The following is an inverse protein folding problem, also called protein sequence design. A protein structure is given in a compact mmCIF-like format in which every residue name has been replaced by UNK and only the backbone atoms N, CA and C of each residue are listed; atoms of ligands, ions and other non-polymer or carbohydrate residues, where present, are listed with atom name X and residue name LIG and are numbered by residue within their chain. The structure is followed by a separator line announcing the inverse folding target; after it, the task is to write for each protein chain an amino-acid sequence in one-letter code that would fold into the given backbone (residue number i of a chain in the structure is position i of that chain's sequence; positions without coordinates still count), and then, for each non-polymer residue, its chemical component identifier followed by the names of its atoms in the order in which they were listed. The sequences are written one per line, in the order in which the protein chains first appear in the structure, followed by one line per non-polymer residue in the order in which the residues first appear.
data_IF_833899499349
#
_entry.id   IF_833899499349
#
_cell.length_a   1.000
_cell.length_b   1.000
_cell.length_c   1.000
_cell.angle_alpha   90.00
_cell.angle_beta   90.00
_cell.angle_gamma   90.00
#
_symmetry.space_group_name_H-M   'P 1'
#
loop_
_entity.id
_entity.type
_entity.pdbx_description
1 polymer ?
#
# COMPACT_ATOMS: atom_id res chain seq x y z
N UNK A 1 0.17 -19.88 -14.34
CA UNK A 1 -0.40 -20.43 -13.03
C UNK A 1 -0.85 -21.90 -12.99
N UNK A 2 -0.79 -22.64 -12.36
CA UNK A 2 -0.83 -24.32 -12.42
C UNK A 2 -2.30 -24.10 -11.80
N UNK A 3 -3.46 -24.33 -12.60
CA UNK A 3 -4.85 -25.05 -12.72
C UNK A 3 -4.96 -25.78 -11.81
N UNK A 4 -4.94 -26.67 -11.22
CA UNK A 4 -4.67 -27.59 -10.60
C UNK A 4 -5.64 -27.10 -8.97
N UNK A 5 -7.13 -27.67 -9.14
CA UNK A 5 -7.74 -28.28 -7.50
C UNK A 5 -6.77 -29.04 -6.71
N UNK A 6 -6.05 -28.44 -5.47
CA UNK A 6 -5.27 -29.20 -4.64
C UNK A 6 -5.93 -30.55 -4.09
N UNK A 7 -6.05 -31.49 -4.28
CA UNK A 7 -6.44 -32.77 -3.63
C UNK A 7 -5.38 -33.29 -2.21
N UNK A 8 -5.97 -32.94 -1.52
CA UNK A 8 -5.40 -32.96 -0.09
C UNK A 8 -5.56 -34.13 0.24
N UNK A 9 -4.67 -35.08 0.46
CA UNK A 9 -4.55 -36.52 1.03
C UNK A 9 -4.34 -36.45 2.69
N UNK A 10 -3.59 -35.25 3.23
CA UNK A 10 -3.04 -34.81 4.36
C UNK A 10 -3.21 -33.99 4.53
N UNK A 11 -3.55 -33.80 6.26
CA UNK A 11 -4.30 -32.43 6.83
C UNK A 11 -3.13 -31.28 7.01
N UNK A 12 -1.81 -31.18 6.88
CA UNK A 12 -0.29 -30.71 7.07
C UNK A 12 0.53 -31.15 7.25
N UNK A 13 1.55 -30.68 5.89
CA UNK A 13 2.91 -31.47 5.63
C UNK A 13 3.61 -29.82 5.80
N UNK A 14 4.67 -30.27 7.43
CA UNK A 14 5.58 -29.06 7.12
C UNK A 14 6.97 -29.54 7.19
N UNK A 15 7.75 -28.70 6.43
CA UNK A 15 9.11 -28.83 6.24
C UNK A 15 10.08 -27.94 7.13
N UNK A 16 10.26 -28.97 8.24
CA UNK A 16 11.35 -28.61 9.18
C UNK A 16 12.82 -27.68 8.83
N UNK A 17 12.79 -27.96 7.81
CA UNK A 17 14.73 -27.74 7.32
C UNK A 17 14.69 -25.99 7.44
N UNK A 18 16.02 -25.76 8.29
CA UNK A 18 15.89 -24.07 8.09
C UNK A 18 16.56 -23.51 6.59
N UNK A 19 16.53 -22.29 6.51
CA UNK A 19 17.17 -21.77 5.23
C UNK A 19 18.72 -22.01 5.28
N UNK A 20 19.41 -22.06 4.34
CA UNK A 20 20.75 -22.18 4.22
C UNK A 20 21.37 -20.38 5.16
N UNK A 21 22.80 -20.91 5.27
CA UNK A 21 23.46 -19.36 6.15
C UNK A 21 24.12 -18.62 5.07
N UNK A 22 24.36 -18.87 3.87
CA UNK A 22 24.34 -17.92 3.06
C UNK A 22 23.59 -16.84 2.60
N UNK A 23 21.92 -17.25 2.90
CA UNK A 23 21.08 -16.43 2.80
C UNK A 23 20.59 -15.50 4.17
N UNK A 24 20.68 -14.10 3.85
CA UNK A 24 20.26 -13.18 5.67
C UNK A 24 19.31 -13.19 5.56
N UNK A 25 18.53 -13.71 7.47
CA UNK A 25 17.51 -13.99 7.86
C UNK A 25 16.77 -12.73 7.69
N UNK A 26 15.78 -12.73 7.40
CA UNK A 26 14.84 -10.97 7.19
C UNK A 26 13.22 -11.42 8.31
N UNK A 27 13.29 -10.44 9.06
CA UNK A 27 12.10 -10.25 9.47
C UNK A 27 10.70 -10.40 8.70
N UNK A 28 9.84 -11.46 9.30
CA UNK A 28 9.26 -11.32 8.08
C UNK A 28 7.95 -9.87 8.85
N UNK A 29 6.54 -9.98 7.92
CA UNK A 29 5.54 -8.86 8.13
C UNK A 29 4.84 -8.48 9.01
N UNK A 30 4.56 -10.14 9.12
CA UNK A 30 3.57 -11.06 10.44
C UNK A 30 2.73 -10.22 10.66
N UNK A 31 1.47 -9.28 9.41
CA UNK A 31 0.33 -8.81 9.21
C UNK A 31 -0.76 -9.83 8.45
N UNK A 32 -1.68 -9.83 9.45
CA UNK A 32 -3.00 -10.89 8.36
C UNK A 32 -3.34 -10.13 7.42
N UNK A 33 -4.46 -10.74 6.50
CA UNK A 33 -5.02 -10.13 5.03
C UNK A 33 -5.48 -8.81 5.32
N UNK A 34 -6.40 -8.77 6.32
CA UNK A 34 -6.99 -7.71 6.26
C UNK A 34 -6.30 -6.37 6.72
N UNK A 35 -5.16 -6.07 7.62
CA UNK A 35 -4.30 -5.49 7.98
C UNK A 35 -2.98 -5.34 7.01
N UNK A 36 -2.84 -5.74 5.78
CA UNK A 36 -2.47 -5.56 4.81
C UNK A 36 -3.30 -5.31 3.70
N UNK A 37 -4.14 -5.63 3.53
CA UNK A 37 -5.46 -4.73 2.10
C UNK A 37 -5.16 -3.80 2.59
N UNK A 38 -5.69 -3.04 3.96
CA UNK A 38 -5.81 -1.98 4.30
C UNK A 38 -4.24 -1.06 4.14
N UNK A 39 -3.30 -1.16 4.21
CA UNK A 39 -2.15 -0.74 3.71
C UNK A 39 -1.23 -0.83 2.73
N UNK A 40 -2.30 -1.45 1.55
CA UNK A 40 -1.91 -1.85 0.79
C UNK A 40 -1.14 -0.59 -0.40
N UNK A 41 -2.23 0.15 -0.38
CA UNK A 41 -2.31 1.35 -1.13
C UNK A 41 -1.03 2.26 -0.76
N UNK A 42 -0.38 2.19 0.32
CA UNK A 42 0.11 2.76 1.33
C UNK A 42 1.61 2.18 0.76
N UNK A 43 1.54 1.41 1.12
CA UNK A 43 3.09 -0.02 0.73
C UNK A 43 2.95 0.29 -0.88
N UNK A 44 1.96 0.64 -1.54
CA UNK A 44 2.59 0.73 -2.86
C UNK A 44 2.86 1.94 -3.05
N UNK A 45 2.34 3.13 -2.58
CA UNK A 45 2.88 4.76 -2.92
C UNK A 45 4.70 4.33 -2.68
N UNK A 46 4.88 3.90 -1.36
CA UNK A 46 6.52 4.54 -0.66
C UNK A 46 6.88 3.52 -1.25
N UNK A 47 6.45 1.86 -1.79
CA UNK A 47 7.33 0.93 -1.88
C UNK A 47 7.51 0.83 -3.83
N UNK A 48 7.09 1.51 -4.04
CA UNK A 48 6.22 1.58 -5.78
C UNK A 48 8.19 0.52 -6.64
N UNK A 49 9.31 1.48 -6.13
CA UNK A 49 10.47 1.02 -6.84
C UNK A 49 11.11 0.05 -6.35
N UNK A 50 11.03 -0.23 -5.22
CA UNK A 50 11.73 -1.64 -4.74
C UNK A 50 10.44 -2.63 -5.66
N UNK A 51 9.01 -2.77 -5.37
CA UNK A 51 8.26 -3.91 -6.16
C UNK A 51 8.43 -3.70 -7.54
N UNK A 52 8.98 -2.82 -8.23
CA UNK A 52 9.31 -2.49 -9.77
C UNK A 52 10.58 -3.41 -10.20
N UNK A 53 11.50 -3.29 -9.29
CA UNK A 53 12.81 -3.48 -9.29
C UNK A 53 12.90 -5.43 -8.93
N UNK A 54 12.58 -5.70 -8.44
CA UNK A 54 11.88 -6.96 -7.83
C UNK A 54 11.02 -8.08 -9.24
N UNK A 55 10.10 -7.16 -9.67
CA UNK A 55 8.81 -7.95 -10.64
C UNK A 55 10.21 -7.60 -12.08
N UNK A 56 10.57 -6.82 -12.11
CA UNK A 56 11.56 -6.46 -13.12
C UNK A 56 12.94 -7.70 -13.13
N UNK A 57 12.89 -8.02 -12.07
CA UNK A 57 13.97 -9.31 -11.87
C UNK A 57 13.62 -10.47 -12.08
N UNK A 58 12.47 -10.89 -11.91
CA UNK A 58 11.58 -11.99 -12.08
C UNK A 58 11.41 -12.36 -13.56
N UNK A 59 11.32 -11.22 -14.32
CA UNK A 59 10.91 -11.16 -15.65
C UNK A 59 12.03 -11.30 -16.46
N UNK A 60 13.28 -10.59 -15.91
CA UNK A 60 14.44 -10.99 -17.02
C UNK A 60 15.24 -12.38 -16.51
N UNK A 61 14.70 -13.06 -15.67
CA UNK A 61 15.06 -14.69 -15.28
C UNK A 61 14.24 -15.51 -14.77
N UNK A 62 13.53 -16.13 -16.39
CA UNK A 62 12.67 -16.90 -16.04
C UNK A 62 13.31 -18.31 -15.90
N UNK A 63 12.41 -18.57 -14.73
CA UNK A 63 12.71 -19.64 -13.60
C UNK A 63 13.61 -19.99 -13.06
N UNK A 64 14.51 -18.75 -12.74
CA UNK A 64 15.27 -18.75 -11.63
C UNK A 64 15.22 -17.47 -10.98
N UNK A 65 14.35 -16.60 -10.82
CA UNK A 65 13.83 -15.53 -10.32
C UNK A 65 13.33 -15.63 -8.59
N UNK A 66 13.03 -17.10 -8.40
CA UNK A 66 13.06 -17.30 -7.10
C UNK A 66 14.73 -17.45 -5.93
N UNK A 67 15.57 -17.82 -6.63
CA UNK A 67 16.84 -17.82 -5.99
C UNK A 67 17.40 -16.48 -6.24
N UNK A 68 17.71 -16.10 -7.94
CA UNK A 68 18.40 -14.25 -7.99
C UNK A 68 17.61 -13.34 -7.47
N UNK A 69 16.37 -13.06 -7.23
CA UNK A 69 15.73 -11.90 -6.74
C UNK A 69 15.47 -12.03 -5.87
N UNK A 70 16.52 -13.12 -4.54
CA UNK A 70 16.02 -12.85 -3.17
C UNK A 70 16.52 -11.48 -2.53
N UNK A 71 17.82 -10.99 -3.43
CA UNK A 71 18.30 -9.58 -2.37
C UNK A 71 17.04 -8.06 -2.64
N UNK A 72 16.28 -8.49 -3.97
CA UNK A 72 15.47 -7.37 -4.09
C UNK A 72 14.10 -8.01 -3.10
N UNK A 73 13.95 -9.06 -3.31
CA UNK A 73 12.31 -9.56 -2.25
C UNK A 73 12.70 -8.89 -0.75
N UNK A 74 14.20 -9.34 -0.33
CA UNK A 74 14.06 -8.87 0.90
C UNK A 74 14.10 -7.04 1.03
N UNK A 75 14.02 -6.21 -0.10
CA UNK A 75 14.37 -5.15 0.22
C UNK A 75 12.67 -4.43 -0.06
N UNK A 76 12.02 -5.10 -0.40
CA UNK A 76 10.42 -5.16 -0.49
C UNK A 76 9.73 -5.21 0.63
N UNK A 77 9.96 -6.20 1.62
CA UNK A 77 9.46 -6.81 2.77
C UNK A 77 10.30 -6.28 3.76
N UNK A 78 11.07 -5.72 3.86
CA UNK A 78 11.73 -4.20 4.50
C UNK A 78 10.98 -2.82 4.43
N UNK A 79 10.57 -2.87 3.21
CA UNK A 79 9.73 -1.51 2.74
C UNK A 79 8.70 -1.36 3.37
N UNK A 80 8.12 -2.74 2.96
CA UNK A 80 6.31 -2.91 3.62
C UNK A 80 6.36 -2.82 4.86
N UNK A 81 7.34 -3.37 5.91
CA UNK A 81 7.16 -3.51 7.31
C UNK A 81 7.41 -2.42 7.59
N UNK A 82 8.14 -1.23 7.42
CA UNK A 82 8.53 0.72 7.42
C UNK A 82 7.01 0.93 7.70
N UNK A 83 6.57 0.55 6.62
CA UNK A 83 5.19 1.15 6.33
C UNK A 83 4.10 0.60 7.30
N UNK A 84 4.25 -0.34 7.50
CA UNK A 84 3.15 -0.86 8.79
C UNK A 84 3.55 -0.26 10.15
N UNK A 85 4.58 -0.58 10.11
CA UNK A 85 5.18 0.07 11.54
C UNK A 85 4.57 1.56 11.98
N UNK A 86 4.95 2.18 10.92
CA UNK A 86 4.83 3.84 10.92
C UNK A 86 3.17 3.76 10.87
N UNK A 87 2.49 3.24 10.24
CA UNK A 87 1.14 2.86 10.41
C UNK A 87 0.87 3.06 11.91
N UNK A 88 1.49 1.71 12.42
CA UNK A 88 1.08 1.46 13.51
C UNK A 88 1.27 2.36 15.29
N UNK A 89 2.42 3.17 14.71
CA UNK A 89 2.90 4.11 15.59
C UNK A 89 2.17 5.21 15.43
N UNK A 90 1.79 6.19 14.38
CA UNK A 90 1.03 7.08 14.04
C UNK A 90 -1.04 7.20 14.18
N UNK A 91 -0.99 6.03 13.36
CA UNK A 91 -2.46 5.87 13.31
C UNK A 91 -3.47 4.54 13.47
N UNK A 92 -2.86 4.33 14.83
CA UNK A 92 -2.80 3.10 14.80
C UNK A 92 -4.88 2.53 15.05
N UNK A 93 -5.65 3.86 15.78
CA UNK A 93 -6.97 3.17 16.13
C UNK A 93 -7.78 3.65 15.08
N UNK A 94 -7.18 4.37 13.88
CA UNK A 94 -7.95 4.54 12.47
C UNK A 94 -7.78 3.58 11.78
N UNK A 95 -6.55 2.85 11.78
CA UNK A 95 -6.27 1.35 10.85
C UNK A 95 -6.86 0.23 11.67
N UNK A 96 -7.12 -0.15 12.71
CA UNK A 96 -8.11 -1.33 13.13
C UNK A 96 -9.34 -1.11 12.94
N UNK A 97 -9.92 0.14 13.05
CA UNK A 97 -11.25 0.25 12.66
C UNK A 97 -11.66 -0.16 11.27
N UNK A 98 -10.54 0.02 10.38
CA UNK A 98 -10.60 0.03 8.78
C UNK A 98 -10.44 -1.62 8.41
N UNK A 99 -9.52 -2.48 9.40
CA UNK A 99 -9.20 -3.32 9.15
C UNK A 99 -10.42 -4.18 9.53
N UNK A 100 -11.00 -3.67 10.95
CA UNK A 100 -11.85 -4.94 11.38
C UNK A 100 -13.16 -4.99 10.77
N UNK A 101 -13.34 -3.61 9.90
CA UNK A 101 -14.65 -3.64 9.22
C UNK A 101 -14.53 -4.40 8.11
N UNK A 102 -13.22 -4.10 7.07
CA UNK A 102 -12.72 -5.43 5.86
C UNK A 102 -12.74 -7.08 6.35
N UNK A 103 -12.89 -6.77 7.91
CA UNK A 103 -12.81 -8.46 8.10
C UNK A 103 -14.46 -8.94 8.21
N UNK A 104 -14.93 -8.25 8.60
CA UNK A 104 -16.63 -8.50 8.66
C UNK A 104 -16.92 -8.47 7.90
N UNK A 105 -16.76 -7.96 6.66
CA UNK A 105 -17.51 -7.74 5.10
C UNK A 105 -16.59 -8.05 4.21
N UNK A 106 -16.21 -9.38 3.86
CA UNK A 106 -15.26 -10.20 3.33
C UNK A 106 -14.49 -9.60 2.04
N UNK A 107 -13.83 -8.70 2.99
CA UNK A 107 -12.65 -7.86 2.81
C UNK A 107 -13.12 -6.75 1.45
N UNK A 108 -14.12 -6.93 0.96
CA UNK A 108 -14.80 -5.90 0.37
C UNK A 108 -14.27 -4.06 0.58
N UNK A 109 -13.94 -3.22 0.00
CA UNK A 109 -13.33 -2.24 0.50
C UNK A 109 -14.43 -1.47 0.13
N UNK A 110 -15.27 -1.57 -0.33
CA UNK A 110 -16.56 -0.49 -0.46
C UNK A 110 -17.59 -0.37 0.29
N UNK A 111 -17.61 -1.20 1.51
CA UNK A 111 -18.59 -1.48 2.53
C UNK A 111 -17.89 -0.57 3.79
N UNK A 112 -16.25 -0.58 3.71
CA UNK A 112 -15.86 0.27 4.73
C UNK A 112 -14.61 1.56 4.47
N UNK A 113 -15.60 2.38 3.39
CA UNK A 113 -15.06 3.76 2.69
C UNK A 113 -15.48 4.79 4.47
N UNK A 114 -16.29 4.38 4.95
CA UNK A 114 -16.29 5.79 5.71
C UNK A 114 -14.79 5.89 7.07
N UNK A 115 -14.37 4.68 7.48
CA UNK A 115 -13.10 4.13 8.02
C UNK A 115 -12.27 4.47 7.16
N UNK A 116 -11.97 3.83 5.85
CA UNK A 116 -10.60 4.06 5.23
C UNK A 116 -10.70 5.72 4.65
N UNK A 117 -11.35 6.64 4.74
CA UNK A 117 -11.74 8.31 4.88
C UNK A 117 -10.61 8.58 6.40
N UNK A 118 -11.30 7.96 7.58
CA UNK A 118 -10.86 8.54 8.83
C UNK A 118 -9.26 8.38 8.80
N UNK A 119 -9.21 6.84 8.23
CA UNK A 119 -7.32 6.12 8.11
C UNK A 119 -6.40 7.13 7.11
N UNK A 120 -6.99 7.02 5.64
CA UNK A 120 -6.17 8.02 4.83
C UNK A 120 -6.27 9.51 5.38
N UNK A 121 -6.99 10.34 5.98
CA UNK A 121 -6.90 11.48 6.59
C UNK A 121 -5.72 11.41 7.67
N UNK A 122 -5.51 10.79 8.69
CA UNK A 122 -4.65 10.40 9.77
C UNK A 122 -3.46 10.24 8.86
N UNK A 123 -3.22 9.28 7.91
CA UNK A 123 -2.14 9.11 6.77
C UNK A 123 -1.29 9.99 6.46
N UNK A 124 -1.91 10.93 5.71
CA UNK A 124 -1.59 12.25 5.01
C UNK A 124 -1.48 13.08 5.83
N UNK A 125 -2.04 13.40 7.22
CA UNK A 125 -1.37 14.62 7.99
C UNK A 125 -0.26 14.56 8.68
N UNK A 126 0.36 13.06 9.23
CA UNK A 126 1.16 12.97 9.54
C UNK A 126 2.44 11.99 9.19
N UNK A 127 1.81 11.34 7.73
CA UNK A 127 3.04 10.83 7.43
C UNK A 127 3.39 11.39 5.99
N UNK A 128 3.00 12.30 5.01
CA UNK A 128 3.16 13.11 3.74
C UNK A 128 3.26 14.44 3.97
N UNK A 129 3.05 14.74 4.95
CA UNK A 129 3.47 16.25 5.60
C UNK A 129 2.06 17.23 4.43
N UNK A 130 2.17 18.93 4.53
CA UNK A 130 1.31 19.68 3.82
C UNK A 130 2.59 19.88 3.82
N UNK A 131 3.03 20.80 2.03
CA UNK A 131 3.12 21.78 1.97
C UNK A 131 1.68 23.18 1.19
N UNK A 132 1.22 23.78 1.48
CA UNK A 132 0.11 24.47 0.16
C UNK A 132 0.65 25.87 0.33
N UNK A 133 1.45 26.49 -0.63
CA UNK A 133 0.29 26.79 -1.81
C UNK A 133 0.57 26.65 -3.15
N UNK A 134 0.14 26.61 -4.35
CA UNK A 134 0.69 25.63 -5.52
C UNK A 134 0.82 27.16 -6.59
N UNK A 135 2.13 26.82 -7.06
CA UNK A 135 2.24 27.43 -8.64
C UNK A 135 2.18 26.85 -9.69
N UNK A 136 1.80 27.74 -10.67
CA UNK A 136 0.87 27.57 -12.28
C UNK A 136 1.69 26.23 -12.86
N UNK A 137 1.11 25.87 -13.79
CA UNK A 137 1.48 24.56 -14.39
C UNK A 137 1.65 24.62 -15.68
N UNK A 138 2.75 24.58 -16.84
CA UNK A 138 2.39 24.37 -18.19
C UNK A 138 2.77 22.84 -18.93
N UNK A 139 1.95 22.10 -19.43
CA UNK A 139 2.02 21.68 -20.57
C UNK A 139 2.89 20.35 -20.89
N UNK A 140 2.68 18.95 -20.96
CA UNK A 140 3.18 18.01 -21.09
C UNK A 140 3.62 17.59 -22.52
N UNK A 141 4.61 16.90 -22.86
CA UNK A 141 4.45 15.49 -23.73
C UNK A 141 5.88 14.74 -23.76
N UNK A 142 5.24 13.51 -23.60
CA UNK A 142 6.10 12.39 -24.47
C UNK A 142 7.06 11.30 -23.49
N UNK A 143 6.42 10.31 -23.20
CA UNK A 143 6.71 8.90 -23.33
C UNK A 143 8.57 8.61 -23.19
N UNK A 144 8.45 7.53 -22.33
CA UNK A 144 9.72 6.89 -22.64
C UNK A 144 11.04 6.76 -21.50
N UNK A 145 11.29 5.96 -21.28
CA UNK A 145 12.64 4.99 -21.10
C UNK A 145 13.39 5.22 -19.39
N UNK A 146 14.05 4.17 -18.63
CA UNK A 146 14.92 4.54 -17.73
C UNK A 146 16.41 5.30 -17.89
N UNK A 147 16.83 5.71 -17.31
CA UNK A 147 18.38 5.54 -17.26
C UNK A 147 18.82 5.58 -15.63
N UNK A 148 20.14 5.20 -15.80
CA UNK A 148 20.81 4.29 -14.77
C UNK A 148 21.14 5.51 -13.66
N UNK A 149 21.15 4.97 -12.19
CA UNK A 149 21.77 5.34 -11.31
C UNK A 149 22.98 6.51 -11.19
N UNK A 150 22.34 7.66 -10.13
CA UNK A 150 23.15 8.08 -8.45
C UNK A 150 22.30 9.23 -8.22
N UNK A 151 22.38 9.40 -6.74
CA UNK A 151 22.41 10.08 -5.84
C UNK A 151 20.98 9.94 -5.03
N UNK A 152 21.05 9.47 -3.57
CA UNK A 152 20.27 9.75 -2.51
C UNK A 152 19.90 11.54 -2.43
N UNK A 153 18.81 11.81 -2.90
CA UNK A 153 17.69 12.61 -2.12
C UNK A 153 16.80 12.54 -2.49
N UNK A 154 15.56 12.29 -1.65
CA UNK A 154 13.79 12.14 -1.27
C UNK A 154 13.62 13.70 -2.62
N UNK A 155 12.86 12.72 -3.43
CA UNK A 155 11.94 13.83 -4.51
C UNK A 155 11.06 14.32 -3.71
N UNK A 156 11.03 16.11 -3.66
CA UNK A 156 9.98 16.49 -3.51
C UNK A 156 8.62 15.99 -4.38
N UNK A 157 7.67 15.30 -3.29
CA UNK A 157 6.75 14.54 -4.66
C UNK A 157 5.93 15.75 -5.25
N UNK A 158 6.41 16.18 -6.31
CA UNK A 158 5.68 17.29 -7.15
C UNK A 158 5.11 16.27 -8.29
N UNK A 159 3.76 16.19 -8.52
CA UNK A 159 3.50 15.53 -9.04
C UNK A 159 1.71 15.91 -10.11
N UNK A 160 2.45 16.59 -11.20
CA UNK A 160 1.12 17.52 -11.99
C UNK A 160 1.23 16.24 -13.51
N UNK A 161 0.18 16.04 -13.87
CA UNK A 161 -0.27 15.52 -14.76
C UNK A 161 -1.50 15.88 -15.19
N UNK A 162 -1.82 16.46 -16.67
CA UNK A 162 -3.09 17.62 -16.81
C UNK A 162 -4.16 16.71 -17.17
N UNK A 163 -5.42 17.46 -16.55
CA UNK A 163 -7.08 17.74 -17.49
C UNK A 163 -7.44 16.75 -18.21
N UNK A 164 -8.47 15.97 -17.53
CA UNK A 164 -9.68 15.82 -17.57
C UNK A 164 -10.13 16.02 -17.11
N UNK A 165 -11.16 17.15 -16.76
CA UNK A 165 -12.19 17.96 -16.47
C UNK A 165 -12.89 17.15 -15.09
N UNK A 166 -12.87 17.68 -13.87
CA UNK A 166 -14.05 17.38 -13.06
C UNK A 166 -13.64 15.80 -12.27
N UNK A 167 -12.48 15.87 -11.43
CA UNK A 167 -12.65 14.63 -10.67
C UNK A 167 -11.51 15.06 -9.16
N UNK A 168 -12.74 15.75 -8.42
CA UNK A 168 -12.18 15.56 -6.89
C UNK A 168 -11.03 14.57 -6.29
N UNK A 169 -10.63 14.90 -5.30
CA UNK A 169 -9.40 14.07 -5.04
C UNK A 169 -10.19 12.45 -4.12
N UNK A 170 -9.76 11.51 -4.37
CA UNK A 170 -10.74 10.17 -3.80
C UNK A 170 -11.10 10.06 -2.32
N UNK A 171 -10.16 11.17 -1.55
CA UNK A 171 -10.61 11.25 -0.20
C UNK A 171 -11.80 12.82 -0.24
N UNK A 172 -12.19 13.37 -1.41
CA UNK A 172 -12.71 14.61 -1.42
C UNK A 172 -14.09 14.28 -1.97
N UNK A 173 -13.91 13.12 -3.13
CA UNK A 173 -14.90 12.97 -3.75
C UNK A 173 -16.28 12.50 -3.48
N UNK A 174 -17.71 12.99 -3.58
CA UNK A 174 -18.57 13.00 -3.50
C UNK A 174 -18.91 11.38 -3.34
N UNK A 175 -18.46 10.69 -4.61
CA UNK A 175 -18.58 9.05 -4.76
C UNK A 175 -17.30 8.82 -4.98
N UNK A 176 -16.48 7.16 -3.82
CA UNK A 176 -15.36 7.29 -4.67
C UNK A 176 -15.70 6.15 -6.27
N UNK A 177 -14.58 5.88 -6.81
CA UNK A 177 -14.78 5.18 -7.89
C UNK A 177 -15.05 3.33 -7.93
N UNK A 178 -15.46 3.27 -6.92
CA UNK A 178 -15.94 1.68 -6.80
C UNK A 178 -17.39 1.75 -6.35
N UNK A 179 -18.08 2.86 -5.60
CA UNK A 179 -19.19 3.13 -4.78
C UNK A 179 -20.43 3.36 -5.68
N UNK A 180 -21.44 2.46 -5.50
CA UNK A 180 -22.34 2.28 -6.09
C UNK A 180 -23.33 3.58 -5.59
N UNK A 181 -23.26 4.29 -4.14
CA UNK A 181 -23.83 5.34 -3.48
C UNK A 181 -22.78 6.15 -2.90
N UNK A 182 -23.32 7.53 -2.49
CA UNK A 182 -22.77 8.39 -2.39
C UNK A 182 -22.73 8.59 -0.91
N UNK A 183 -21.22 8.76 -0.08
CA UNK A 183 -20.86 8.80 1.17
C UNK A 183 -21.00 9.80 2.09
N UNK A 184 -22.25 10.50 3.18
CA UNK A 184 -21.95 11.71 3.53
C UNK A 184 -21.06 12.23 3.77
N UNK A 185 -20.37 13.41 3.55
CA UNK A 185 -19.23 13.87 4.12
C UNK A 185 -19.81 14.79 5.47
N UNK A 186 -19.17 14.33 6.71
CA UNK A 186 -19.34 15.23 7.88
C UNK A 186 -17.80 16.24 8.46
N UNK A 187 -18.04 17.32 8.35
CA UNK A 187 -16.84 17.98 8.27
C UNK A 187 -15.90 18.45 9.57
N UNK A 188 -17.19 18.05 10.65
CA UNK A 188 -16.97 18.37 11.46
C UNK A 188 -16.93 17.20 12.86
N UNK A 189 -16.79 16.34 12.42
CA UNK A 189 -16.19 14.92 13.58
C UNK A 189 -15.19 15.36 14.56
N UNK A 190 -15.46 15.79 15.75
CA UNK A 190 -13.59 15.94 16.51
C UNK A 190 -13.28 14.37 17.30
N UNK A 191 -11.89 14.46 17.20
CA UNK A 191 -11.82 13.20 17.16
C UNK A 191 -11.94 12.40 19.31
N UNK A 192 -12.38 13.30 19.66
CA UNK A 192 -12.98 13.53 20.72
C UNK A 192 -14.75 12.71 21.32
N UNK A 193 -15.29 12.42 20.10
CA UNK A 193 -16.41 11.63 20.19
C UNK A 193 -16.45 9.97 19.77
N UNK A 194 -15.20 9.86 19.34
CA UNK A 194 -14.83 8.10 19.24
C UNK A 194 -14.93 7.63 20.33
N UNK A 195 -14.71 7.70 21.35
CA UNK A 195 -14.68 7.59 22.84
C UNK A 195 -15.73 6.95 23.43
N UNK A 196 -16.80 7.35 23.21
CA UNK A 196 -18.24 6.95 23.97
C UNK A 196 -19.31 6.70 23.39
N UNK A 197 -19.30 5.01 22.80
CA UNK A 197 -20.35 4.52 22.65
C UNK A 197 -19.63 2.98 22.01
#
# INVERSE_FOLDING_TARGET
MASRNPQFNNQHLVDTTPLPDSIPKVKELGASSAPLLSASFFIGARCKDYNDDFMKCKTDNPGKGEFECLKEGRRVTRCARSVIEDVNKHCLESFRAHWQCLENNNQQLWQCRPDEWRLNKCVFHNLVGFPFPPPPAPRHTFLHIRPSLRGMSFPKLEKTIPDAAGNIPVHLRSQQIYAHAPIPYQPHAKYEDAKSS
#
